data_IF_199956971544
#
_entry.id   IF_199956971544
#
_cell.length_a   1.000
_cell.length_b   1.000
_cell.length_c   1.000
_cell.angle_alpha   90.00
_cell.angle_beta   90.00
_cell.angle_gamma   90.00
#
_symmetry.space_group_name_H-M   'P 1'
#
loop_
_entity.id
_entity.type
_entity.pdbx_description
1 polymer ?
#
# COMPACT_ATOMS: atom_id res chain seq x y z
N UNK A 1 6.63 57.59 30.11
CA UNK A 1 6.78 56.60 29.31
C UNK A 1 6.78 56.66 28.56
N UNK A 2 8.28 55.78 28.16
CA UNK A 2 8.79 56.03 26.90
C UNK A 2 9.06 54.97 25.30
N UNK A 3 8.74 56.22 24.41
CA UNK A 3 8.66 55.44 23.46
C UNK A 3 9.92 55.04 22.26
N UNK A 4 10.14 53.95 22.34
CA UNK A 4 11.40 53.39 21.87
C UNK A 4 11.12 53.11 20.50
N UNK A 5 12.14 53.58 19.47
CA UNK A 5 12.29 53.77 17.82
C UNK A 5 12.84 51.93 17.46
N UNK A 6 12.04 50.98 16.81
CA UNK A 6 12.86 50.18 16.31
C UNK A 6 12.78 49.98 14.83
N UNK A 7 14.32 49.61 14.01
CA UNK A 7 14.55 49.29 12.95
C UNK A 7 13.80 48.21 11.95
N UNK A 8 13.05 47.95 11.73
CA UNK A 8 12.83 46.77 10.82
C UNK A 8 12.97 46.95 9.42
N UNK A 9 14.07 45.48 9.25
CA UNK A 9 14.60 45.69 7.73
C UNK A 9 14.10 43.74 7.37
N UNK A 10 13.85 43.73 5.94
CA UNK A 10 13.27 42.64 5.38
C UNK A 10 12.22 42.68 4.65
N UNK A 11 10.77 42.33 5.18
CA UNK A 11 9.49 41.87 4.41
C UNK A 11 8.75 43.36 4.71
N UNK A 12 9.26 43.93 5.47
CA UNK A 12 9.32 45.25 5.60
C UNK A 12 10.30 45.86 6.15
N UNK A 13 10.63 47.34 5.31
CA UNK A 13 11.53 48.10 5.75
C UNK A 13 11.72 49.70 6.46
N UNK A 14 11.14 49.78 7.49
CA UNK A 14 10.63 51.16 8.24
C UNK A 14 11.38 51.00 9.36
N UNK A 15 11.03 52.33 10.48
CA UNK A 15 11.07 52.75 11.38
C UNK A 15 9.49 52.56 12.19
N UNK A 16 9.94 51.55 13.08
CA UNK A 16 8.50 51.51 13.80
C UNK A 16 8.78 52.32 15.20
N UNK A 17 7.76 53.09 15.52
CA UNK A 17 7.68 54.12 17.21
C UNK A 17 6.92 53.04 17.90
N UNK A 18 6.91 52.13 18.99
CA UNK A 18 6.77 51.31 20.20
C UNK A 18 6.90 51.58 21.56
N UNK A 19 6.10 51.29 21.99
CA UNK A 19 6.34 51.23 23.81
C UNK A 19 6.37 49.79 24.09
N UNK A 20 8.04 49.79 24.18
CA UNK A 20 8.87 48.49 24.07
C UNK A 20 8.41 47.80 25.98
N UNK A 21 7.89 48.53 26.96
CA UNK A 21 7.36 48.04 28.23
C UNK A 21 5.62 47.85 28.01
N UNK A 22 5.30 47.80 26.74
CA UNK A 22 3.97 47.61 26.60
C UNK A 22 3.79 46.03 25.78
N UNK A 23 4.65 46.47 24.39
CA UNK A 23 4.60 45.88 23.28
C UNK A 23 5.16 44.51 23.54
N UNK A 24 4.15 43.45 23.14
CA UNK A 24 4.83 41.87 23.08
C UNK A 24 5.19 41.33 21.67
N UNK A 25 5.89 40.43 21.60
CA UNK A 25 6.22 40.03 20.01
C UNK A 25 5.47 39.45 19.13
N UNK A 26 3.88 39.15 19.59
CA UNK A 26 3.04 38.74 18.97
C UNK A 26 2.58 40.28 18.03
N UNK A 27 2.48 41.48 18.95
CA UNK A 27 1.36 42.56 18.64
C UNK A 27 2.30 43.30 17.63
N UNK A 28 4.10 43.50 18.09
CA UNK A 28 5.00 43.35 16.71
C UNK A 28 5.03 42.67 15.31
N UNK A 29 4.79 41.22 15.33
CA UNK A 29 4.26 40.59 14.15
C UNK A 29 3.23 41.32 13.74
N UNK A 30 2.23 41.24 14.22
CA UNK A 30 0.70 41.56 13.79
C UNK A 30 1.00 43.15 12.70
N UNK A 31 2.05 44.24 13.77
CA UNK A 31 2.07 45.41 12.50
C UNK A 31 2.52 45.70 11.60
N UNK A 32 4.15 44.31 11.78
CA UNK A 32 4.72 44.58 10.69
C UNK A 32 3.86 43.34 9.38
N UNK A 33 3.20 42.74 9.92
CA UNK A 33 2.15 42.15 8.73
C UNK A 33 1.14 42.99 8.31
N UNK A 34 0.80 44.00 9.41
CA UNK A 34 -0.41 44.93 8.68
C UNK A 34 0.28 45.87 7.58
N UNK A 35 1.65 46.13 7.96
CA UNK A 35 2.55 47.09 6.88
C UNK A 35 2.98 46.34 5.87
N UNK A 36 3.05 45.35 5.33
CA UNK A 36 4.15 44.14 4.59
C UNK A 36 1.91 43.88 3.57
N UNK A 37 2.64 43.25 2.37
CA UNK A 37 1.24 42.70 1.87
C UNK A 37 1.43 41.09 2.47
N UNK A 38 1.85 40.78 3.23
CA UNK A 38 1.76 39.03 4.13
C UNK A 38 0.50 39.05 5.54
N UNK A 39 -0.20 38.37 3.99
CA UNK A 39 -2.05 38.17 4.62
C UNK A 39 -2.23 37.43 6.25
N UNK A 40 -0.96 36.89 6.64
CA UNK A 40 -0.68 36.31 8.07
C UNK A 40 0.30 37.06 8.95
N UNK A 41 0.31 37.16 10.34
CA UNK A 41 1.18 37.36 11.10
C UNK A 41 2.13 36.19 11.65
N UNK A 42 1.24 34.75 11.42
CA UNK A 42 2.19 33.94 11.43
C UNK A 42 3.23 33.64 10.58
N UNK A 43 3.35 34.04 9.53
CA UNK A 43 3.95 33.92 7.98
C UNK A 43 5.36 34.83 8.30
N UNK A 44 5.64 35.28 9.35
CA UNK A 44 6.77 36.60 9.95
C UNK A 44 7.58 36.22 10.78
N UNK A 45 8.90 35.99 10.51
CA UNK A 45 9.95 35.72 11.51
C UNK A 45 10.26 36.69 11.79
N UNK A 46 10.47 37.13 13.24
CA UNK A 46 11.12 38.44 13.26
C UNK A 46 12.55 38.15 14.12
N UNK A 47 13.84 38.59 13.84
CA UNK A 47 15.01 38.34 14.41
C UNK A 47 15.86 39.81 15.09
N UNK A 48 16.03 39.75 16.04
CA UNK A 48 16.51 40.36 16.84
C UNK A 48 17.86 40.54 17.58
N UNK A 49 18.91 40.92 16.82
CA UNK A 49 20.73 40.48 17.33
C UNK A 49 21.09 38.80 17.52
N UNK A 50 20.81 38.23 16.06
CA UNK A 50 20.67 36.86 15.77
C UNK A 50 19.72 35.86 16.79
N UNK A 51 18.57 36.02 17.50
CA UNK A 51 18.16 35.40 17.71
C UNK A 51 16.53 35.65 17.73
N UNK A 52 16.33 34.14 16.68
CA UNK A 52 14.02 34.18 16.66
C UNK A 52 13.77 34.52 17.65
N UNK A 53 13.00 35.67 17.79
CA UNK A 53 11.91 36.00 18.71
C UNK A 53 10.52 34.92 18.49
N UNK A 54 10.65 34.21 19.41
CA UNK A 54 9.38 33.39 19.61
C UNK A 54 8.01 33.76 20.44
N UNK A 55 6.75 33.48 20.04
CA UNK A 55 5.91 34.19 20.63
C UNK A 55 6.10 33.04 21.90
N UNK A 56 6.24 33.74 22.81
CA UNK A 56 5.67 33.15 24.82
C UNK A 56 4.86 33.40 25.02
N UNK A 57 4.25 32.80 26.07
CA UNK A 57 2.85 33.02 26.97
C UNK A 57 2.18 34.26 27.15
N UNK A 58 1.65 35.45 25.80
CA UNK A 58 1.76 36.42 25.10
C UNK A 58 1.71 37.35 26.71
N UNK A 59 2.43 37.09 27.45
CA UNK A 59 2.91 38.34 28.40
C UNK A 59 4.74 39.07 28.88
N UNK A 60 5.12 38.36 27.94
CA UNK A 60 6.68 38.84 27.95
C UNK A 60 7.07 39.76 26.99
N UNK A 61 7.30 41.13 27.24
CA UNK A 61 7.62 42.67 26.83
C UNK A 61 8.69 42.41 26.27
N UNK A 62 8.72 43.66 25.04
CA UNK A 62 9.73 43.52 24.40
C UNK A 62 11.12 43.92 25.06
N UNK A 63 11.19 44.44 26.25
CA UNK A 63 11.98 45.08 27.21
C UNK A 63 12.93 43.63 27.60
N UNK A 64 11.81 43.05 27.80
CA UNK A 64 12.19 41.25 28.64
C UNK A 64 13.12 40.63 27.60
N UNK A 65 12.73 40.27 26.32
CA UNK A 65 13.38 40.02 25.35
C UNK A 65 15.15 40.35 24.91
N UNK A 66 15.13 41.74 25.73
CA UNK A 66 16.53 42.34 25.00
C UNK A 66 15.99 43.40 23.86
N UNK A 67 15.08 43.60 23.66
CA UNK A 67 14.92 44.77 22.37
C UNK A 67 15.09 45.81 22.97
N UNK A 68 15.55 46.71 23.03
CA UNK A 68 15.93 48.46 23.16
C UNK A 68 16.18 49.35 21.95
N UNK A 69 15.57 50.60 22.79
CA UNK A 69 16.06 51.65 21.60
C UNK A 69 16.92 51.47 20.80
N UNK A 70 16.33 51.68 19.30
CA UNK A 70 17.37 51.44 18.13
C UNK A 70 17.66 50.37 18.06
N UNK A 71 16.87 49.32 18.20
CA UNK A 71 16.94 47.86 17.71
C UNK A 71 17.08 47.65 16.08
N UNK A 72 17.55 46.72 15.86
CA UNK A 72 17.26 46.14 14.28
C UNK A 72 16.74 44.68 14.22
N UNK A 73 15.80 44.61 13.49
CA UNK A 73 14.73 43.50 13.96
C UNK A 73 14.69 43.22 12.00
N UNK A 74 15.17 41.96 11.81
CA UNK A 74 14.79 41.64 10.70
C UNK A 74 13.78 40.94 10.69
N UNK A 75 13.11 41.01 9.68
CA UNK A 75 11.87 40.67 9.48
C UNK A 75 11.58 39.69 8.37
N UNK A 76 11.62 38.14 8.19
CA UNK A 76 11.59 36.98 7.46
C UNK A 76 10.11 36.77 7.06
N UNK A 77 9.80 36.47 5.71
CA UNK A 77 8.78 35.53 5.29
C UNK A 77 9.01 33.83 5.62
N UNK A 78 8.38 33.41 6.82
CA UNK A 78 8.18 32.16 6.47
C UNK A 78 6.89 31.47 5.79
N UNK A 79 7.11 30.65 4.51
CA UNK A 79 6.43 29.67 3.81
C UNK A 79 5.47 28.54 5.09
N UNK A 80 4.23 29.26 5.23
CA UNK A 80 3.35 28.33 5.64
C UNK A 80 2.25 28.43 4.51
N UNK A 81 2.33 26.81 4.21
CA UNK A 81 1.35 26.40 3.09
C UNK A 81 -0.29 26.78 3.66
N UNK A 82 -1.16 27.31 3.39
CA UNK A 82 -2.57 27.42 3.85
C UNK A 82 -3.26 26.58 4.87
N UNK A 83 -2.79 25.14 5.14
CA UNK A 83 -3.19 24.54 5.96
C UNK A 83 -2.84 24.84 7.19
N UNK A 84 -1.53 25.84 7.58
CA UNK A 84 -0.93 26.40 9.07
C UNK A 84 0.06 25.28 9.29
N UNK A 85 0.25 24.04 8.50
CA UNK A 85 1.67 23.25 9.09
C UNK A 85 2.65 24.05 8.43
N UNK A 86 3.98 23.92 9.74
CA UNK A 86 4.86 23.94 9.49
C UNK A 86 6.11 23.14 8.48
N UNK A 87 6.96 23.66 8.02
CA UNK A 87 7.90 22.84 7.39
C UNK A 87 8.43 21.96 7.87
N UNK A 88 8.60 22.10 9.23
CA UNK A 88 9.04 21.24 10.25
C UNK A 88 7.81 19.96 10.51
N UNK A 89 6.97 20.05 10.54
CA UNK A 89 6.00 19.61 10.96
C UNK A 89 5.47 17.96 9.39
N UNK A 90 5.47 18.88 8.67
CA UNK A 90 5.56 17.47 6.98
C UNK A 90 7.21 16.82 6.97
N UNK A 91 8.43 17.45 7.45
CA UNK A 91 9.66 16.87 7.70
C UNK A 91 9.33 16.10 8.46
N UNK A 92 9.10 15.96 9.71
CA UNK A 92 8.62 15.00 10.72
C UNK A 92 7.82 14.05 10.36
N UNK A 93 6.57 14.27 9.74
CA UNK A 93 5.70 13.18 9.10
C UNK A 93 6.42 12.50 8.13
N UNK A 94 6.82 13.09 7.35
CA UNK A 94 8.02 12.26 6.00
C UNK A 94 8.58 11.28 6.37
N UNK A 95 9.67 11.51 7.57
CA UNK A 95 10.67 10.64 8.36
C UNK A 95 9.76 9.85 9.03
N UNK A 96 8.80 9.94 9.64
CA UNK A 96 7.42 8.71 10.33
C UNK A 96 7.80 8.02 9.12
N UNK A 97 7.41 8.14 8.60
CA UNK A 97 6.70 7.63 7.26
C UNK A 97 7.54 6.73 6.61
N UNK A 98 8.66 7.18 6.26
CA UNK A 98 10.10 6.35 5.55
C UNK A 98 10.48 5.34 6.82
N UNK A 99 10.71 5.62 8.02
CA UNK A 99 10.89 4.56 9.11
C UNK A 99 9.59 3.82 9.16
N UNK A 100 8.37 3.79 8.59
CA UNK A 100 7.49 2.76 8.95
C UNK A 100 7.46 1.98 7.36
N UNK A 101 8.05 2.55 6.37
CA UNK A 101 8.29 1.75 5.01
C UNK A 101 9.65 0.85 4.89
N UNK A 102 10.42 1.31 6.00
CA UNK A 102 11.61 0.97 5.55
C UNK A 102 11.46 -0.30 6.74
N UNK A 103 10.78 -0.48 7.87
CA UNK A 103 10.59 -1.48 8.98
C UNK A 103 9.51 -2.27 7.97
N UNK A 104 8.42 -2.20 7.15
CA UNK A 104 7.86 -3.03 5.99
C UNK A 104 8.45 -3.82 5.15
N UNK A 105 9.45 -3.50 4.67
CA UNK A 105 10.59 -4.09 3.46
C UNK A 105 11.66 -4.52 4.34
N UNK A 106 12.39 -4.43 5.63
CA UNK A 106 12.91 -5.24 6.18
C UNK A 106 12.50 -6.56 7.02
N UNK A 107 10.70 -6.34 7.09
CA UNK A 107 9.87 -7.15 7.48
C UNK A 107 9.83 -8.62 6.49
N UNK A 108 9.25 -7.77 5.40
CA UNK A 108 9.03 -8.78 4.02
C UNK A 108 10.15 -9.42 3.57
N UNK A 109 11.89 -8.93 3.57
CA UNK A 109 12.52 -9.26 3.49
C UNK A 109 13.35 -10.90 4.21
N UNK A 110 13.26 -10.33 5.90
CA UNK A 110 13.37 -11.41 6.31
C UNK A 110 12.75 -12.33 6.53
N UNK A 111 10.95 -12.07 6.29
CA UNK A 111 10.40 -13.39 6.34
C UNK A 111 10.22 -14.34 5.07
N UNK A 112 10.57 -13.22 3.69
CA UNK A 112 10.75 -14.69 2.44
C UNK A 112 12.84 -15.11 2.38
N UNK A 113 13.54 -14.63 3.16
CA UNK A 113 14.50 -15.02 3.25
C UNK A 113 14.46 -16.58 4.21
N UNK A 114 13.78 -16.58 5.22
CA UNK A 114 13.16 -18.04 6.06
C UNK A 114 13.44 -18.82 5.51
N UNK A 115 12.28 -18.79 4.46
CA UNK A 115 11.49 -19.78 3.55
C UNK A 115 12.11 -20.49 2.44
N UNK A 116 13.42 -19.89 2.33
CA UNK A 116 14.27 -20.52 1.11
C UNK A 116 15.04 -21.72 1.30
N UNK A 117 15.49 -22.03 2.65
CA UNK A 117 16.58 -22.80 3.34
C UNK A 117 16.29 -23.96 3.79
N UNK A 118 14.91 -24.58 3.66
CA UNK A 118 14.52 -25.70 4.28
C UNK A 118 15.12 -26.28 5.53
N UNK A 119 15.15 -24.77 6.31
CA UNK A 119 15.64 -25.06 8.07
C UNK A 119 14.43 -25.04 8.56
N UNK A 120 14.86 -25.50 10.00
CA UNK A 120 13.74 -25.86 10.62
C UNK A 120 12.96 -24.88 10.88
N UNK A 121 11.98 -24.69 11.07
CA UNK A 121 11.33 -22.89 11.39
C UNK A 121 11.63 -22.86 12.80
N UNK A 122 11.84 -21.86 13.01
CA UNK A 122 12.70 -20.91 14.50
C UNK A 122 11.09 -20.59 15.24
N UNK A 123 10.21 -20.65 14.26
CA UNK A 123 8.86 -19.77 14.47
C UNK A 123 7.78 -20.40 13.67
N UNK A 124 6.26 -20.41 14.27
CA UNK A 124 5.45 -21.28 13.58
C UNK A 124 5.05 -20.90 11.70
N UNK A 125 5.59 -19.80 11.33
CA UNK A 125 4.81 -19.09 10.31
C UNK A 125 5.94 -19.78 9.43
N UNK A 126 5.01 -20.75 8.56
CA UNK A 126 5.27 -21.54 6.82
C UNK A 126 4.72 -20.81 6.10
N UNK A 127 5.66 -20.18 4.76
CA UNK A 127 4.94 -19.66 3.89
C UNK A 127 5.72 -20.58 2.65
N UNK A 128 4.75 -20.85 2.17
CA UNK A 128 4.49 -21.35 0.66
C UNK A 128 3.97 -20.71 -0.93
N UNK A 129 4.50 -21.37 -1.84
CA UNK A 129 4.24 -21.04 -3.28
C UNK A 129 3.25 -21.88 -3.33
N UNK A 130 1.85 -21.43 -3.61
CA UNK A 130 0.72 -22.27 -3.97
C UNK A 130 0.37 -21.99 -5.27
N UNK A 131 -0.16 -23.03 -6.17
CA UNK A 131 -0.77 -22.17 -7.16
C UNK A 131 -2.03 -22.17 -7.26
N UNK A 132 -3.20 -21.91 -8.20
CA UNK A 132 -4.43 -21.20 -7.97
C UNK A 132 -5.55 -22.51 -7.74
N UNK A 133 -4.53 -23.92 -7.15
CA UNK A 133 -4.97 -24.79 -6.89
C UNK A 133 -5.21 -25.17 -5.56
N UNK A 134 -4.47 -24.70 -5.07
CA UNK A 134 -3.80 -25.06 -3.94
C UNK A 134 -2.49 -25.63 -3.30
N UNK A 135 -1.87 -25.88 -4.44
CA UNK A 135 -1.30 -27.16 -4.24
C UNK A 135 0.00 -26.58 -4.49
N UNK A 136 1.09 -27.08 -3.79
CA UNK A 136 2.77 -26.60 -3.79
C UNK A 136 3.81 -26.46 -4.81
N UNK A 137 4.16 -25.39 -4.92
CA UNK A 137 4.98 -24.86 -6.39
C UNK A 137 6.52 -25.06 -6.14
N UNK A 138 7.38 -25.75 -6.30
CA UNK A 138 8.75 -24.90 -6.23
C UNK A 138 9.47 -24.17 -7.20
N UNK A 139 9.37 -23.25 -7.50
CA UNK A 139 9.91 -22.13 -9.06
C UNK A 139 10.79 -21.56 -8.88
N UNK A 140 12.10 -21.84 -9.90
CA UNK A 140 13.11 -21.53 -9.88
C UNK A 140 13.90 -21.94 -9.14
N UNK A 141 14.94 -20.92 -8.86
CA UNK A 141 16.46 -21.07 -7.63
C UNK A 141 15.74 -20.49 -6.31
N UNK A 142 16.44 -20.78 -5.76
CA UNK A 142 16.32 -19.61 -4.22
C UNK A 142 15.97 -18.80 -3.76
N UNK A 143 17.28 -17.67 -5.17
CA UNK A 143 17.06 -16.33 -5.36
C UNK A 143 16.16 -16.05 -5.62
N UNK A 144 15.02 -16.76 -7.02
CA UNK A 144 13.84 -16.21 -7.39
C UNK A 144 12.30 -16.51 -6.45
N UNK A 145 12.83 -17.53 -5.65
CA UNK A 145 11.66 -18.00 -4.53
C UNK A 145 11.70 -17.00 -3.63
N UNK A 146 12.66 -16.62 -3.31
CA UNK A 146 12.56 -15.35 -2.28
C UNK A 146 12.13 -14.11 -2.63
N UNK A 147 12.79 -13.69 -3.91
CA UNK A 147 12.05 -12.69 -4.75
C UNK A 147 10.69 -12.68 -5.20
N UNK A 148 9.79 -14.06 -5.57
CA UNK A 148 8.81 -14.06 -5.74
C UNK A 148 7.93 -13.91 -4.13
N UNK A 149 8.49 -14.76 -3.18
CA UNK A 149 7.73 -14.51 -2.15
C UNK A 149 7.91 -12.62 -1.69
N UNK A 150 9.18 -11.96 -1.81
CA UNK A 150 8.24 -10.80 -1.37
C UNK A 150 7.65 -9.75 -2.17
N UNK A 151 7.82 -9.96 -3.29
CA UNK A 151 6.93 -9.21 -4.36
C UNK A 151 5.65 -9.75 -3.90
N UNK A 152 5.22 -11.00 -3.83
CA UNK A 152 3.67 -11.33 -3.22
C UNK A 152 3.25 -10.39 -1.91
N UNK A 153 4.34 -10.75 -0.95
CA UNK A 153 3.91 -10.08 0.57
C UNK A 153 3.64 -8.90 0.41
N UNK A 154 4.92 -8.24 -0.21
CA UNK A 154 4.40 -6.37 -0.67
C UNK A 154 3.45 -6.34 -1.26
N UNK A 155 2.61 -6.57 -2.27
CA UNK A 155 1.41 -6.57 -2.83
C UNK A 155 0.90 -7.11 -1.56
N UNK A 156 0.11 -7.81 -1.05
CA UNK A 156 -0.19 -7.79 0.18
C UNK A 156 -0.42 -6.76 0.86
N UNK A 157 0.19 -6.51 1.02
CA UNK A 157 0.46 -4.87 1.83
C UNK A 157 -0.25 -4.36 1.22
N UNK A 158 0.59 -3.69 0.21
CA UNK A 158 -0.38 -2.69 -0.75
C UNK A 158 -1.67 -2.50 -0.62
N UNK A 159 -2.12 -3.93 -0.73
CA UNK A 159 -3.67 -4.03 -1.00
C UNK A 159 -4.29 -3.60 0.37
N UNK A 160 -3.82 -3.78 1.58
CA UNK A 160 -4.18 -3.31 3.02
C UNK A 160 -4.08 -2.24 3.25
N UNK A 161 -3.21 -1.51 2.18
CA UNK A 161 -2.90 -0.18 2.72
C UNK A 161 -4.04 0.68 1.50
N UNK A 162 -4.34 0.00 -0.02
CA UNK A 162 -5.33 0.18 -0.39
C UNK A 162 -6.84 0.65 0.13
N UNK A 163 -7.09 -0.75 1.09
CA UNK A 163 -8.38 -0.44 1.70
C UNK A 163 -8.56 0.33 2.71
N UNK A 164 -7.26 0.90 3.09
CA UNK A 164 -7.43 2.26 4.46
C UNK A 164 -7.27 3.32 3.59
N UNK A 165 -7.44 3.42 2.40
CA UNK A 165 -7.43 4.92 1.82
C UNK A 165 -6.14 5.28 1.59
N UNK A 166 -4.72 4.49 2.02
CA UNK A 166 -3.53 5.18 2.04
C UNK A 166 -2.58 4.70 0.84
N UNK A 167 -3.33 5.81 -0.30
CA UNK A 167 -2.94 5.07 -1.66
C UNK A 167 -1.61 5.48 -2.09
N UNK A 168 -0.90 7.02 -1.25
CA UNK A 168 0.67 7.30 -1.42
C UNK A 168 1.73 6.20 -1.14
N UNK A 169 1.15 5.43 0.48
CA UNK A 169 2.24 4.45 1.04
C UNK A 169 2.11 3.44 -0.18
N UNK A 170 0.90 3.11 -0.31
CA UNK A 170 0.40 2.18 -1.24
C UNK A 170 1.26 1.98 -2.25
N UNK A 171 1.36 2.87 -2.82
CA UNK A 171 2.23 3.10 -4.34
C UNK A 171 3.54 2.73 -3.69
N UNK A 172 4.12 3.15 -2.97
CA UNK A 172 5.65 2.92 -2.90
C UNK A 172 5.84 1.74 -2.80
N UNK A 173 4.88 1.09 -1.71
CA UNK A 173 5.14 -0.80 -1.15
C UNK A 173 4.57 -1.25 -2.85
N UNK A 174 4.00 -0.82 -3.32
CA UNK A 174 3.65 -1.66 -4.40
C UNK A 174 5.01 -1.50 -5.98
N UNK A 175 5.96 -0.60 -5.55
CA UNK A 175 6.62 -0.22 -6.60
C UNK A 175 7.87 -0.96 -5.69
N UNK A 176 7.99 -1.05 -4.36
CA UNK A 176 8.96 -1.75 -4.02
C UNK A 176 8.71 -3.69 -4.24
N UNK A 177 7.47 -4.01 -4.47
CA UNK A 177 7.29 -4.99 -4.76
C UNK A 177 7.52 -5.34 -6.48
N UNK A 178 7.10 -4.99 -7.53
CA UNK A 178 7.39 -4.77 -8.49
C UNK A 178 9.66 -4.55 -8.84
N UNK A 179 9.95 -4.04 -8.04
CA UNK A 179 11.60 -4.27 -8.04
C UNK A 179 12.02 -5.33 -7.35
N UNK A 180 11.23 -6.34 -6.64
CA UNK A 180 11.28 -7.50 -6.36
C UNK A 180 10.97 -8.37 -7.23
N UNK A 181 9.94 -8.37 -8.02
CA UNK A 181 9.39 -9.45 -9.50
C UNK A 181 11.11 -8.83 -10.26
N UNK A 182 11.20 -8.00 -10.68
CA UNK A 182 12.10 -7.51 -11.38
C UNK A 182 13.55 -8.22 -11.00
N UNK A 183 13.31 -8.91 -10.01
CA UNK A 183 15.30 -9.67 -9.36
C UNK A 183 15.41 -11.33 -10.08
N UNK A 184 13.91 -11.42 -10.28
CA UNK A 184 13.30 -13.06 -10.73
C UNK A 184 13.66 -13.28 -12.19
N UNK A 185 13.94 -14.80 -12.78
CA UNK A 185 13.90 -14.88 -14.02
C UNK A 185 12.83 -14.28 -14.92
N UNK A 186 13.07 -13.47 -15.91
CA UNK A 186 11.50 -13.23 -16.39
C UNK A 186 10.58 -14.22 -17.16
N UNK A 187 11.54 -15.45 -17.29
CA UNK A 187 10.33 -16.66 -17.62
C UNK A 187 9.37 -17.36 -16.78
N UNK A 188 9.96 -17.06 -15.76
CA UNK A 188 8.99 -17.18 -14.27
C UNK A 188 7.95 -16.26 -13.90
N UNK A 189 8.65 -15.13 -14.28
CA UNK A 189 7.61 -13.72 -13.84
C UNK A 189 6.28 -14.03 -14.65
N UNK A 190 6.75 -14.38 -16.54
CA UNK A 190 5.71 -14.52 -17.49
C UNK A 190 4.18 -15.52 -17.27
N UNK A 191 4.75 -16.33 -16.52
CA UNK A 191 3.69 -17.48 -16.03
C UNK A 191 3.07 -17.19 -14.90
N UNK A 192 3.17 -15.78 -14.21
CA UNK A 192 2.27 -15.39 -13.14
C UNK A 192 2.04 -14.18 -13.36
N UNK A 193 0.21 -14.39 -12.82
CA UNK A 193 -0.76 -13.06 -13.06
C UNK A 193 -0.13 -11.79 -12.12
N UNK A 194 0.68 -12.39 -10.78
CA UNK A 194 0.58 -11.26 -9.79
C UNK A 194 0.87 -10.27 -10.17
N UNK A 195 2.01 -10.25 -11.18
CA UNK A 195 2.60 -8.88 -11.72
C UNK A 195 1.43 -7.69 -12.20
N UNK A 196 0.67 -8.76 -13.46
CA UNK A 196 -0.12 -7.69 -13.63
C UNK A 196 -1.55 -7.14 -12.92
N UNK A 197 -1.64 -8.29 -11.53
CA UNK A 197 -2.31 -7.44 -10.61
C UNK A 197 -2.17 -6.51 -10.16
N UNK A 198 -0.95 -6.51 -9.81
CA UNK A 198 -0.27 -5.40 -9.27
C UNK A 198 0.20 -4.47 -9.96
N UNK A 199 0.10 -4.27 -11.18
CA UNK A 199 0.18 -3.35 -12.35
C UNK A 199 -1.14 -2.60 -12.24
N UNK A 200 -2.34 -3.07 -12.01
CA UNK A 200 -3.65 -2.61 -11.91
C UNK A 200 -3.96 -1.76 -10.97
N UNK A 201 -3.52 -2.55 -9.65
CA UNK A 201 -3.89 -1.75 -8.35
C UNK A 201 -2.79 -0.97 -8.14
N UNK A 202 -1.18 -0.38 -8.93
CA UNK A 202 -1.01 1.12 -8.62
C UNK A 202 -1.41 1.43 -9.89
N UNK A 203 -1.80 1.54 -11.01
CA UNK A 203 -3.07 2.29 -11.93
C UNK A 203 -3.72 2.98 -11.09
N UNK A 204 -5.04 1.79 -10.08
CA UNK A 204 -5.74 2.48 -9.38
C UNK A 204 -5.29 3.33 -7.96
N UNK A 205 -4.08 3.08 -7.61
CA UNK A 205 -3.31 4.21 -6.65
C UNK A 205 -3.38 5.51 -7.32
N UNK A 206 -2.59 5.60 -8.38
CA UNK A 206 -2.86 7.00 -9.50
C UNK A 206 -4.11 7.67 -9.69
N UNK A 207 -4.97 6.61 -10.09
CA UNK A 207 -6.40 7.02 -10.47
C UNK A 207 -7.02 7.65 -8.83
N UNK A 208 -6.48 7.31 -7.87
CA UNK A 208 -7.31 7.52 -6.64
C UNK A 208 -6.97 8.79 -6.00
N UNK A 209 -5.15 9.07 -6.35
CA UNK A 209 -4.66 10.12 -6.08
C UNK A 209 -4.82 11.44 -6.90
N UNK A 210 -5.40 11.36 -7.98
CA UNK A 210 -6.17 12.10 -8.95
C UNK A 210 -5.16 13.12 -9.79
N UNK A 211 -4.11 12.33 -10.10
CA UNK A 211 -2.50 13.50 -10.70
C UNK A 211 -2.51 12.75 -11.63
N UNK A 212 -3.05 13.71 -13.09
CA UNK A 212 -2.75 14.20 -14.24
C UNK A 212 -1.35 13.52 -14.68
N UNK A 213 -0.65 14.08 -14.72
CA UNK A 213 1.17 13.67 -14.20
C UNK A 213 1.43 11.66 -14.88
N UNK A 214 0.27 10.87 -14.00
CA UNK A 214 0.40 9.87 -13.80
C UNK A 214 -0.37 8.87 -15.68
N UNK A 215 -0.73 9.55 -16.19
CA UNK A 215 -1.61 9.16 -17.29
C UNK A 215 -0.88 8.42 -18.36
N UNK A 216 0.16 8.93 -18.70
CA UNK A 216 0.87 8.46 -19.74
C UNK A 216 1.43 6.88 -19.37
N UNK A 217 2.05 7.12 -17.64
CA UNK A 217 2.24 5.53 -17.22
C UNK A 217 1.28 4.81 -16.92
N UNK A 218 0.06 5.31 -16.74
CA UNK A 218 -1.06 4.22 -16.16
C UNK A 218 -1.45 3.78 -17.38
N UNK A 219 -1.24 4.22 -18.86
CA UNK A 219 -1.94 3.52 -20.12
C UNK A 219 -0.43 2.36 -20.26
N UNK A 220 0.45 2.36 -20.33
CA UNK A 220 1.73 1.71 -20.57
C UNK A 220 1.73 0.64 -19.52
N UNK A 221 1.27 0.78 -18.18
CA UNK A 221 0.85 0.17 -17.23
C UNK A 221 -0.44 -1.17 -17.17
N UNK A 222 -1.05 -0.07 -17.84
CA UNK A 222 -2.45 -1.40 -17.88
C UNK A 222 -2.47 -2.29 -19.56
N UNK A 223 -1.41 -1.48 -20.43
CA UNK A 223 -1.04 -2.57 -21.52
C UNK A 223 -0.10 -3.25 -20.96
N UNK A 224 0.40 -3.23 -20.20
CA UNK A 224 1.51 -4.60 -20.02
C UNK A 224 0.65 -5.06 -18.77
N UNK A 225 -0.28 -4.97 -18.19
CA UNK A 225 -1.33 -5.58 -17.15
C UNK A 225 -1.64 -6.28 -18.12
N UNK A 226 -2.50 -6.05 -19.36
CA UNK A 226 -3.39 -6.68 -20.30
C UNK A 226 -2.29 -7.93 -21.09
N UNK A 227 -1.57 -7.93 -21.37
CA UNK A 227 -0.86 -8.51 -21.79
C UNK A 227 -0.16 -9.86 -20.97
N UNK A 228 0.40 -9.59 -20.01
CA UNK A 228 0.58 -10.26 -18.78
C UNK A 228 -0.66 -11.73 -18.36
N UNK A 229 -2.14 -10.51 -18.20
CA UNK A 229 -3.09 -11.52 -17.97
C UNK A 229 -3.42 -12.83 -19.03
N UNK A 230 -3.53 -11.71 -19.94
CA UNK A 230 -3.99 -13.06 -21.66
C UNK A 230 -3.09 -13.99 -21.63
N UNK A 231 -1.06 -13.79 -21.26
CA UNK A 231 -0.56 -15.24 -21.09
C UNK A 231 -0.73 -16.08 -20.26
N UNK A 232 -1.03 -15.41 -18.70
CA UNK A 232 -1.41 -16.22 -17.71
C UNK A 232 -2.53 -17.15 -17.72
N UNK A 233 -3.63 -16.66 -18.57
CA UNK A 233 -5.14 -16.94 -18.76
C UNK A 233 -4.98 -17.99 -19.58
N UNK A 234 -4.42 -17.28 -20.73
CA UNK A 234 -4.93 -17.79 -21.98
C UNK A 234 -5.84 -16.86 -22.86
N UNK A 235 -5.80 -16.45 -24.34
CA UNK A 235 -6.23 -16.02 -24.98
C UNK A 235 -8.11 -16.21 -24.22
N UNK A 236 -9.41 -15.06 -24.55
CA UNK A 236 -9.94 -14.97 -23.94
C UNK A 236 -10.61 -15.78 -22.54
N UNK A 237 -9.76 -15.96 -21.88
CA UNK A 237 -9.39 -16.69 -20.54
C UNK A 237 -9.50 -18.36 -20.83
N UNK A 238 -9.43 -18.93 -21.80
CA UNK A 238 -10.07 -20.30 -21.84
C UNK A 238 -9.12 -21.27 -21.50
N UNK A 239 -7.76 -20.89 -21.19
CA UNK A 239 -6.56 -22.21 -20.26
C UNK A 239 -7.72 -21.98 -19.03
N UNK A 240 -7.59 -20.61 -18.12
CA UNK A 240 -8.08 -20.13 -17.02
C UNK A 240 -9.67 -20.82 -17.11
N UNK A 241 -10.23 -20.91 -17.46
CA UNK A 241 -11.72 -21.73 -17.87
C UNK A 241 -12.16 -22.98 -17.41
N UNK A 242 -10.60 -23.71 -18.64
CA UNK A 242 -10.56 -25.21 -18.28
C UNK A 242 -10.29 -25.61 -16.79
N UNK A 243 -9.23 -24.32 -16.46
CA UNK A 243 -8.21 -25.20 -15.07
C UNK A 243 -9.46 -25.16 -14.13
N UNK A 244 -10.87 -23.64 -13.86
CA UNK A 244 -11.58 -23.78 -13.27
C UNK A 244 -12.77 -24.15 -13.14
N UNK A 245 -12.79 -25.40 -14.23
CA UNK A 245 -13.86 -26.14 -14.07
C UNK A 245 -15.55 -25.22 -14.78
N UNK A 246 -15.08 -23.86 -15.55
CA UNK A 246 -16.12 -22.74 -15.81
C UNK A 246 -16.19 -22.03 -15.18
N UNK A 247 -15.71 -21.80 -13.77
CA UNK A 247 -15.91 -20.65 -12.48
C UNK A 247 -15.10 -19.03 -13.44
N UNK A 248 -15.58 -18.43 -12.48
CA UNK A 248 -15.07 -16.96 -13.14
C UNK A 248 -14.94 -16.01 -11.95
N UNK A 249 -13.69 -16.30 -11.53
CA UNK A 249 -12.80 -15.23 -10.62
C UNK A 249 -12.34 -14.01 -10.68
N UNK A 250 -11.68 -13.70 -11.99
CA UNK A 250 -11.50 -12.85 -12.75
C UNK A 250 -12.15 -11.79 -13.10
N UNK A 251 -13.44 -11.67 -13.06
CA UNK A 251 -14.63 -11.32 -13.39
C UNK A 251 -14.20 -9.70 -12.75
N UNK A 252 -14.17 -9.25 -11.44
CA UNK A 252 -14.17 -8.82 -10.80
C UNK A 252 -12.13 -8.12 -11.35
N UNK A 253 -11.49 -8.37 -11.54
CA UNK A 253 -10.15 -8.02 -11.91
C UNK A 253 -10.27 -7.60 -13.55
N UNK A 254 -10.82 -7.67 -14.34
CA UNK A 254 -11.40 -7.15 -15.97
C UNK A 254 -12.33 -6.60 -15.92
N UNK A 255 -13.28 -5.99 -14.71
CA UNK A 255 -14.12 -5.03 -14.18
C UNK A 255 -12.78 -3.77 -14.33
N UNK A 256 -12.27 -4.61 -13.25
CA UNK A 256 -11.46 -3.11 -13.06
C UNK A 256 -10.08 -2.39 -13.88
N UNK A 257 -9.76 -3.36 -14.77
CA UNK A 257 -8.89 -3.26 -15.61
C UNK A 257 -9.86 -2.42 -16.61
N UNK A 258 -10.61 -2.97 -17.08
CA UNK A 258 -11.32 -2.08 -18.11
C UNK A 258 -11.48 -0.56 -17.70
N UNK A 259 -11.95 -0.84 -16.44
CA UNK A 259 -12.58 0.89 -16.19
C UNK A 259 -11.37 1.57 -16.18
N UNK A 260 -10.10 1.14 -15.77
CA UNK A 260 -9.05 2.02 -15.89
C UNK A 260 -8.64 2.48 -17.08
N UNK A 261 -8.80 1.23 -17.96
CA UNK A 261 -8.16 1.85 -19.56
C UNK A 261 -9.59 2.78 -20.08
N UNK A 262 -10.69 2.56 -20.15
CA UNK A 262 -12.26 3.04 -20.14
C UNK A 262 -11.81 4.94 -19.75
N UNK A 263 -11.20 5.07 -18.78
CA UNK A 263 -11.05 6.65 -18.35
C UNK A 263 -9.57 7.29 -18.61
N UNK A 264 -7.93 6.61 -18.59
CA UNK A 264 -6.99 6.66 -19.71
C UNK A 264 -7.43 6.96 -21.08
N UNK A 265 -8.70 5.95 -21.52
CA UNK A 265 -8.46 6.33 -22.86
C UNK A 265 -9.27 7.85 -23.21
N UNK A 266 -9.97 7.93 -22.38
CA UNK A 266 -11.23 9.42 -21.97
C UNK A 266 -10.12 10.57 -21.96
N UNK A 267 -9.51 10.38 -20.98
CA UNK A 267 -8.11 11.76 -20.91
C UNK A 267 -6.76 11.26 -22.03
N UNK A 268 -6.68 10.77 -23.07
CA UNK A 268 -6.07 10.45 -23.81
C UNK A 268 -6.47 11.01 -25.21
N UNK A 269 -7.79 11.98 -24.88
CA UNK A 269 -8.58 11.72 -26.32
C UNK A 269 -9.11 10.34 -27.01
N UNK A 270 -9.49 9.50 -26.95
CA UNK A 270 -9.35 8.11 -27.49
C UNK A 270 -10.70 8.10 -27.13
N UNK A 271 -12.01 9.17 -27.58
CA UNK A 271 -13.45 8.60 -26.88
C UNK A 271 -13.95 7.39 -27.51
N UNK A 272 -14.09 6.66 -28.74
CA UNK A 272 -14.05 5.48 -28.50
C UNK A 272 -13.54 4.68 -28.59
N UNK A 273 -12.53 4.74 -27.72
CA UNK A 273 -11.88 3.48 -27.02
C UNK A 273 -12.30 3.26 -26.11
N UNK A 274 -12.83 4.55 -25.21
CA UNK A 274 -13.37 4.90 -23.65
C UNK A 274 -14.57 4.56 -23.70
N UNK A 275 -15.34 4.67 -24.77
CA UNK A 275 -16.93 4.31 -24.75
C UNK A 275 -17.21 2.59 -24.78
N UNK A 276 -16.04 2.19 -26.01
CA UNK A 276 -16.00 0.32 -25.79
C UNK A 276 -15.59 -0.23 -24.50
N UNK A 277 -14.29 0.24 -23.85
CA UNK A 277 -14.15 -0.38 -22.68
C UNK A 277 -14.93 0.18 -21.32
N UNK A 278 -15.41 1.29 -21.60
CA UNK A 278 -16.78 1.45 -20.30
C UNK A 278 -17.58 0.38 -20.43
N UNK A 279 -18.06 0.28 -21.84
CA UNK A 279 -19.38 -0.25 -22.16
C UNK A 279 -19.34 -1.88 -21.64
N UNK A 280 -18.24 -2.11 -21.84
CA UNK A 280 -17.62 -3.71 -21.73
C UNK A 280 -17.64 -4.33 -20.05
N UNK A 281 -16.93 -3.06 -19.42
CA UNK A 281 -16.65 -2.68 -17.89
C UNK A 281 -18.29 -2.40 -17.08
N UNK A 282 -19.11 -1.97 -17.76
CA UNK A 282 -20.19 -1.83 -17.56
C UNK A 282 -21.17 -3.03 -17.32
N UNK A 283 -20.97 -3.65 -18.52
CA UNK A 283 -21.70 -5.47 -18.73
C UNK A 283 -20.86 -6.36 -17.56
N UNK A 284 -20.04 -6.31 -17.18
CA UNK A 284 -19.14 -6.85 -16.34
C UNK A 284 -19.68 -6.39 -14.43
N UNK A 285 -19.77 -4.88 -15.10
CA UNK A 285 -19.80 -5.17 -13.21
C UNK A 285 -21.54 -5.64 -13.33
N UNK A 286 -22.78 -5.55 -14.14
CA UNK A 286 -23.89 -5.93 -13.82
C UNK A 286 -24.36 -7.40 -13.59
N UNK A 287 -23.19 -8.37 -14.33
CA UNK A 287 -22.67 -9.50 -14.36
C UNK A 287 -22.41 -9.84 -12.55
N UNK A 288 -21.41 -8.91 -11.98
CA UNK A 288 -21.05 -9.07 -10.63
C UNK A 288 -22.40 -8.58 -9.34
N UNK A 289 -23.34 -7.97 -9.81
CA UNK A 289 -24.31 -7.80 -9.15
C UNK A 289 -24.99 -8.95 -8.72
N UNK A 290 -25.09 -9.24 -7.20
CA UNK A 290 -25.85 -10.58 -6.73
C UNK A 290 -27.42 -9.95 -6.44
N UNK A 291 -28.12 -10.87 -7.06
CA UNK A 291 -29.70 -10.72 -6.69
C UNK A 291 -30.08 -11.48 -5.01
N UNK A 292 -30.50 -10.47 -4.66
CA UNK A 292 -30.90 -10.74 -3.07
C UNK A 292 -31.53 -11.94 -2.62
N UNK A 293 -32.41 -12.49 -3.76
CA UNK A 293 -32.91 -13.57 -3.87
C UNK A 293 -32.16 -14.87 -3.40
N UNK A 294 -31.22 -14.99 -4.28
CA UNK A 294 -30.44 -15.95 -4.53
C UNK A 294 -29.21 -15.94 -3.41
N UNK A 295 -29.10 -14.69 -3.03
CA UNK A 295 -28.29 -14.70 -1.55
C UNK A 295 -29.21 -15.16 -0.55
N UNK A 296 -30.58 -14.71 -0.26
CA UNK A 296 -31.35 -14.90 1.11
C UNK A 296 -31.70 -16.82 0.78
N UNK A 297 -31.61 -17.19 0.11
CA UNK A 297 -31.45 -18.76 -0.14
C UNK A 297 -30.15 -19.53 0.29
N UNK A 298 -29.04 -19.11 -0.06
CA UNK A 298 -27.53 -19.64 0.27
C UNK A 298 -27.84 -19.34 2.00
N UNK A 299 -28.01 -18.23 2.64
CA UNK A 299 -28.16 -17.83 4.13
C UNK A 299 -29.15 -18.40 4.92
N UNK A 300 -30.25 -19.15 3.87
CA UNK A 300 -31.40 -19.89 4.88
C UNK A 300 -30.40 -21.09 4.95
N UNK A 301 -30.06 -21.89 4.03
CA UNK A 301 -28.68 -22.85 4.26
C UNK A 301 -27.81 -23.19 5.26
N UNK A 302 -27.65 -21.72 5.57
CA UNK A 302 -26.83 -21.35 6.98
C UNK A 302 -24.97 -21.06 6.37
N UNK A 303 -25.35 -20.87 5.64
CA UNK A 303 -24.24 -20.14 4.65
C UNK A 303 -24.07 -18.45 5.54
N UNK A 304 -22.37 -18.25 5.30
CA UNK A 304 -22.25 -16.65 5.82
C UNK A 304 -22.36 -15.80 4.50
N UNK A 305 -22.99 -14.43 4.55
CA UNK A 305 -23.20 -13.49 3.83
C UNK A 305 -21.76 -13.35 2.94
N UNK A 306 -20.84 -13.09 3.47
CA UNK A 306 -19.62 -12.80 2.46
C UNK A 306 -19.14 -14.10 1.78
N UNK A 307 -19.35 -15.59 1.95
CA UNK A 307 -18.82 -16.79 1.27
C UNK A 307 -20.41 -16.82 0.67
N UNK A 308 -21.44 -17.02 0.72
CA UNK A 308 -22.14 -16.63 -0.40
C UNK A 308 -22.48 -15.74 -1.53
N UNK A 309 -21.76 -14.50 -1.37
CA UNK A 309 -21.70 -13.59 -2.06
C UNK A 309 -20.34 -14.33 -3.05
N UNK A 310 -19.41 -14.18 -2.40
CA UNK A 310 -18.57 -14.91 -3.30
C UNK A 310 -18.99 -16.47 -4.04
N UNK A 311 -19.35 -17.23 -3.49
CA UNK A 311 -19.91 -18.72 -4.12
C UNK A 311 -20.72 -18.54 -5.85
N UNK A 312 -21.62 -17.23 -5.35
CA UNK A 312 -22.12 -16.74 -6.65
C UNK A 312 -21.49 -15.92 -7.51
N UNK A 313 -20.72 -15.10 -6.72
CA UNK A 313 -20.16 -14.20 -8.01
C UNK A 313 -18.73 -15.43 -9.18
N UNK A 314 -18.52 -16.18 -8.35
CA UNK A 314 -17.67 -17.32 -8.97
C UNK A 314 -18.36 -18.26 -9.91
N UNK A 315 -19.46 -18.52 -9.77
CA UNK A 315 -20.42 -19.06 -10.47
C UNK A 315 -21.97 -18.93 -11.13
N UNK A 316 -20.98 -17.33 -11.78
CA UNK A 316 -21.87 -16.71 -12.57
C UNK A 316 -23.92 -16.40 -12.36
N UNK A 317 -23.75 -16.22 -10.46
CA UNK A 317 -25.16 -16.39 -10.42
C UNK A 317 -26.25 -17.72 -10.04
N UNK A 318 -25.21 -18.95 -10.94
CA UNK A 318 -25.84 -19.71 -10.27
C UNK A 318 -26.07 -20.34 -9.01
N UNK A 319 -27.18 -20.55 -8.33
CA UNK A 319 -27.29 -21.12 -6.74
C UNK A 319 -26.67 -22.36 -7.14
N UNK A 320 -27.60 -23.53 -7.50
CA UNK A 320 -26.35 -24.99 -7.64
C UNK A 320 -25.18 -25.16 -7.60
N UNK A 321 -24.38 -24.39 -8.69
CA UNK A 321 -23.00 -24.22 -8.92
C UNK A 321 -22.58 -23.67 -7.67
N UNK A 322 -22.90 -22.78 -7.64
CA UNK A 322 -22.54 -22.24 -5.66
C UNK A 322 -22.64 -23.07 -4.74
N UNK A 323 -23.71 -23.80 -4.53
CA UNK A 323 -23.81 -24.78 -3.18
C UNK A 323 -23.12 -25.80 -3.57
N UNK A 324 -22.86 -26.03 -4.92
CA UNK A 324 -21.66 -27.51 -5.03
C UNK A 324 -20.06 -26.99 -4.54
N UNK A 325 -19.77 -25.50 -5.00
CA UNK A 325 -18.64 -24.58 -4.76
C UNK A 325 -18.51 -24.52 -3.25
N UNK A 326 -19.45 -24.47 -2.45
CA UNK A 326 -19.50 -24.12 -1.05
C UNK A 326 -19.12 -25.39 -0.12
N UNK A 327 -19.57 -26.12 -0.70
CA UNK A 327 -19.60 -27.90 -0.36
C UNK A 327 -17.79 -28.25 -0.22
N UNK A 328 -17.58 -28.10 -1.30
CA UNK A 328 -15.92 -28.17 -2.31
C UNK A 328 -14.87 -27.19 -1.26
N UNK A 329 -15.51 -26.31 -1.34
CA UNK A 329 -14.76 -25.37 -0.22
C UNK A 329 -14.58 -25.61 1.22
N UNK A 330 -15.51 -25.81 1.84
CA UNK A 330 -15.41 -26.80 2.98
C UNK A 330 -14.76 -27.68 3.23
N UNK A 331 -15.15 -29.12 2.40
CA UNK A 331 -14.32 -29.89 2.35
C UNK A 331 -12.69 -30.01 2.22
N UNK A 332 -12.38 -28.91 1.07
CA UNK A 332 -11.17 -28.19 1.20
C UNK A 332 -10.16 -28.05 2.07
N UNK A 333 -11.42 -26.92 2.85
CA UNK A 333 -10.64 -26.18 4.01
C UNK A 333 -10.17 -27.39 5.15
N UNK A 334 -11.12 -28.50 5.31
CA UNK A 334 -10.88 -29.39 6.65
C UNK A 334 -10.00 -30.48 6.30
N UNK A 335 -9.73 -30.75 4.86
CA UNK A 335 -8.65 -31.42 4.36
C UNK A 335 -7.04 -30.70 4.64
N UNK A 336 -7.17 -29.57 4.58
CA UNK A 336 -5.64 -28.40 4.70
C UNK A 336 -5.87 -28.19 6.14
N UNK A 337 -6.56 -28.39 7.12
CA UNK A 337 -6.45 -28.28 8.51
C UNK A 337 -6.14 -29.32 9.16
N UNK A 338 -6.84 -30.28 9.08
CA UNK A 338 -6.04 -31.61 8.82
C UNK A 338 -4.86 -31.50 8.43
N UNK A 339 -4.32 -31.45 7.31
CA UNK A 339 -2.77 -31.55 6.65
C UNK A 339 -1.73 -30.61 7.54
N UNK A 340 -2.18 -29.72 8.05
CA UNK A 340 -1.46 -28.67 8.93
C UNK A 340 -1.43 -28.92 10.18
N UNK A 341 -2.44 -29.49 10.90
CA UNK A 341 -2.24 -30.13 11.99
C UNK A 341 -1.25 -31.13 12.24
N UNK A 342 -1.42 -32.16 11.37
CA UNK A 342 -0.51 -33.59 10.84
C UNK A 342 1.08 -33.03 10.67
N UNK A 343 1.41 -31.61 10.19
CA UNK A 343 2.46 -30.88 9.94
C UNK A 343 3.20 -30.37 11.04
N UNK A 344 2.33 -29.38 11.88
CA UNK A 344 2.59 -29.05 13.05
C UNK A 344 3.05 -30.00 14.43
N UNK A 345 2.69 -31.30 13.94
CA UNK A 345 3.04 -32.73 14.64
C UNK A 345 4.72 -32.81 13.97
N UNK A 346 4.41 -33.15 12.79
CA UNK A 346 6.13 -33.19 12.12
C UNK A 346 7.38 -32.23 12.50
N UNK A 347 6.88 -31.00 12.62
CA UNK A 347 7.72 -29.72 13.07
C UNK A 347 7.85 -29.78 14.09
N UNK A 348 7.03 -30.26 15.27
CA UNK A 348 7.07 -30.42 17.16
C UNK A 348 8.56 -31.79 17.23
N UNK A 349 8.14 -32.59 16.20
CA UNK A 349 9.28 -34.00 16.24
C UNK A 349 10.61 -33.26 15.58
N UNK A 350 10.64 -33.13 14.29
CA UNK A 350 11.68 -32.54 13.91
C UNK A 350 12.51 -31.42 14.93
N UNK A 351 12.12 -30.98 15.79
CA UNK A 351 12.41 -29.82 17.12
C UNK A 351 12.48 -30.58 18.30
N UNK A 352 12.13 -31.95 18.44
CA UNK A 352 13.07 -32.80 19.61
C UNK A 352 14.53 -33.28 18.87
N UNK A 353 14.40 -33.88 17.39
CA UNK A 353 15.47 -34.63 16.89
C UNK A 353 16.56 -33.46 16.82
N UNK A 354 16.40 -32.19 16.34
CA UNK A 354 17.37 -31.27 16.30
C UNK A 354 18.10 -30.82 15.23
N UNK A 355 19.07 -30.33 14.97
CA UNK A 355 19.42 -30.21 13.22
C UNK A 355 20.78 -31.32 12.75
N UNK A 356 20.86 -31.72 12.19
CA UNK A 356 21.88 -32.32 11.31
C UNK A 356 22.99 -31.93 11.53
N UNK A 357 24.36 -32.42 11.18
CA UNK A 357 25.31 -31.87 10.85
C UNK A 357 25.82 -30.97 9.37
N UNK A 358 24.73 -30.72 8.62
CA UNK A 358 24.42 -29.94 7.93
C UNK A 358 23.36 -28.68 8.09
N UNK A 359 22.99 -28.65 9.45
CA UNK A 359 22.50 -27.52 9.57
C UNK A 359 20.81 -27.85 8.62
N UNK A 360 20.44 -28.32 8.79
CA UNK A 360 19.22 -28.96 7.98
C UNK A 360 18.28 -29.83 9.00
N UNK A 361 17.10 -29.49 9.14
CA UNK A 361 16.11 -30.81 9.86
C UNK A 361 16.20 -31.82 9.88
N UNK A 362 15.83 -33.18 10.77
CA UNK A 362 16.05 -34.37 10.45
C UNK A 362 15.10 -34.52 9.67
N UNK A 363 15.36 -35.40 8.48
CA UNK A 363 13.92 -36.12 7.79
C UNK A 363 13.08 -37.48 8.15
N UNK A 364 12.10 -37.15 8.59
CA UNK A 364 11.26 -37.57 8.97
C UNK A 364 11.13 -39.18 8.41
N UNK A 365 11.01 -39.10 7.11
CA UNK A 365 10.48 -39.77 6.53
C UNK A 365 11.94 -41.00 6.42
N UNK A 366 12.97 -40.64 5.91
CA UNK A 366 14.05 -41.09 6.29
C UNK A 366 14.11 -42.34 7.77
N UNK A 367 13.87 -40.80 8.70
CA UNK A 367 13.65 -41.75 10.19
C UNK A 367 12.70 -42.82 10.25
N UNK A 368 11.85 -42.65 9.93
CA UNK A 368 11.05 -43.51 9.94
C UNK A 368 11.63 -44.86 9.42
N UNK A 369 12.07 -44.91 8.17
CA UNK A 369 12.51 -45.77 6.89
C UNK A 369 13.51 -46.74 7.79
N UNK A 370 14.75 -46.02 8.46
CA UNK A 370 15.26 -46.51 9.34
C UNK A 370 15.31 -46.91 10.74
N UNK A 371 14.20 -46.68 11.08
CA UNK A 371 13.14 -47.19 12.80
C UNK A 371 12.67 -48.47 12.06
N UNK A 372 11.92 -48.55 10.87
CA UNK A 372 11.52 -49.83 9.78
C UNK A 372 12.08 -50.52 9.63
N UNK A 373 13.95 -50.51 9.28
CA UNK A 373 15.27 -51.07 9.30
C UNK A 373 15.35 -52.26 10.64
N UNK A 374 15.24 -51.35 11.80
CA UNK A 374 15.69 -52.08 13.10
C UNK A 374 16.22 -51.26 13.73
#
# INVERSE_FOLDING_TARGET
>A
MGMGKLRIGGVWSGVLEVELDEWTVAMLRQEVASRSDCGSPQCINLICAGRVLKDGDATEKLSQLGVKNNSKILASKVSVDQAGKSVKDEFLAEEERSKRLSRLKAAATSLASRHASGSIPVEDFNLELENQSGEKVQLGSETDQRAIMMGLMLHANGKALIRREQYKDALEVLTMGEEAFSLCDPKLIEMIDNVSILQIDMVWCYFMLRDISWLSVAGIRLAKAREGIERAHGKESARLRILQGGRYPELALHLRMELLEGVVAYHSNQLQKSKDALTSAQAKYLQLQVPDEALSLLMSMGYKEHEAKRALRMNNLDVGRAVDFLVEERAKKAKKHEEDLQRQKEISEQKRYGMTPLKKAVDLQKLNELVSIG
#
